data_IF_697000881422
#
_entry.id   IF_697000881422
#
_cell.length_a   1.000
_cell.length_b   1.000
_cell.length_c   1.000
_cell.angle_alpha   90.00
_cell.angle_beta   90.00
_cell.angle_gamma   90.00
#
_symmetry.space_group_name_H-M   'P 1'
#
loop_
_entity.id
_entity.type
_entity.pdbx_description
1 polymer ?
#
# COMPACT_ATOMS: atom_id res chain seq x y z
N UNK A 1 -22.69 65.60 -76.29
CA UNK A 1 -21.70 64.62 -75.32
C UNK A 1 -21.57 64.68 -73.92
N UNK A 2 -21.94 63.44 -73.46
CA UNK A 2 -21.82 62.61 -72.20
C UNK A 2 -22.49 63.51 -70.98
N UNK A 3 -23.56 63.33 -70.43
CA UNK A 3 -24.16 63.22 -69.53
C UNK A 3 -23.08 62.18 -68.90
N UNK A 4 -23.23 62.70 -67.04
CA UNK A 4 -22.30 62.07 -66.08
C UNK A 4 -23.06 61.34 -64.90
N UNK A 5 -23.28 59.74 -65.45
CA UNK A 5 -23.72 58.85 -64.68
C UNK A 5 -23.54 58.21 -63.23
N UNK A 6 -24.64 58.53 -62.65
CA UNK A 6 -24.65 58.00 -61.07
C UNK A 6 -24.40 56.70 -61.44
N UNK A 7 -23.61 55.83 -60.34
CA UNK A 7 -25.04 54.52 -59.91
C UNK A 7 -25.22 54.30 -58.72
N UNK A 8 -26.56 54.01 -58.38
CA UNK A 8 -27.04 53.39 -57.22
C UNK A 8 -26.48 52.19 -56.75
N UNK A 9 -26.12 52.32 -55.39
CA UNK A 9 -25.78 51.01 -54.53
C UNK A 9 -26.97 50.74 -53.59
N UNK A 10 -27.78 50.44 -53.57
CA UNK A 10 -28.93 49.53 -53.08
C UNK A 10 -28.38 48.89 -51.80
N UNK A 11 -28.82 49.19 -50.15
CA UNK A 11 -28.66 48.08 -49.03
C UNK A 11 -29.96 49.02 -48.02
N UNK A 12 -30.84 47.92 -48.63
CA UNK A 12 -31.78 47.88 -47.12
C UNK A 12 -31.27 47.28 -46.04
N UNK A 13 -31.60 47.25 -45.26
CA UNK A 13 -32.56 46.57 -43.85
C UNK A 13 -32.53 47.37 -42.92
N UNK A 14 -33.62 47.64 -41.98
CA UNK A 14 -33.38 47.98 -40.80
C UNK A 14 -34.11 46.73 -39.92
N UNK A 15 -33.42 46.99 -38.69
CA UNK A 15 -33.85 46.05 -37.69
C UNK A 15 -33.27 46.97 -36.01
N UNK A 16 -34.36 47.57 -35.71
CA UNK A 16 -34.21 47.81 -34.13
C UNK A 16 -34.03 47.10 -33.31
N UNK A 17 -33.47 46.95 -31.99
CA UNK A 17 -32.98 45.68 -31.00
C UNK A 17 -32.82 46.97 -29.64
N UNK A 18 -33.30 47.06 -28.64
CA UNK A 18 -33.30 47.42 -27.29
C UNK A 18 -32.15 46.86 -26.52
N UNK A 19 -31.46 47.86 -26.51
CA UNK A 19 -29.71 47.18 -25.52
C UNK A 19 -30.38 47.20 -23.86
N UNK A 20 -31.05 46.29 -23.28
CA UNK A 20 -30.98 45.61 -22.16
C UNK A 20 -29.51 45.41 -21.39
N UNK A 21 -28.79 46.15 -20.19
CA UNK A 21 -27.65 45.91 -19.73
C UNK A 21 -28.05 44.47 -19.40
N UNK A 22 -27.26 43.09 -19.59
CA UNK A 22 -27.51 41.72 -19.17
C UNK A 22 -26.76 41.77 -17.92
N UNK A 23 -27.20 42.01 -16.91
CA UNK A 23 -26.32 41.71 -15.52
C UNK A 23 -26.08 40.23 -15.35
N UNK A 24 -24.75 39.59 -15.87
CA UNK A 24 -24.31 38.72 -15.25
C UNK A 24 -23.82 38.37 -14.25
N UNK A 25 -24.73 37.52 -13.33
CA UNK A 25 -24.86 37.04 -12.08
C UNK A 25 -23.79 35.91 -12.25
N UNK A 26 -22.31 36.27 -12.11
CA UNK A 26 -22.05 34.90 -11.65
C UNK A 26 -21.98 34.23 -10.83
N UNK A 27 -23.12 33.33 -10.79
CA UNK A 27 -22.91 31.89 -9.96
C UNK A 27 -21.79 31.56 -9.60
N UNK A 28 -21.96 30.99 -8.08
CA UNK A 28 -20.40 30.69 -8.07
C UNK A 28 -20.01 29.56 -8.79
N UNK A 29 -19.03 29.57 -9.27
CA UNK A 29 -18.45 28.36 -10.04
C UNK A 29 -18.26 27.20 -8.92
N UNK A 30 -18.67 26.38 -8.34
CA UNK A 30 -18.60 25.35 -7.91
C UNK A 30 -18.27 24.32 -8.40
N UNK A 31 -16.83 24.30 -8.92
CA UNK A 31 -16.13 23.15 -9.40
C UNK A 31 -16.37 22.14 -8.29
N UNK A 32 -16.68 21.47 -9.08
CA UNK A 32 -16.85 20.39 -7.76
C UNK A 32 -15.70 18.92 -8.19
N UNK A 33 -14.69 19.34 -7.63
CA UNK A 33 -13.63 18.31 -7.94
C UNK A 33 -14.01 17.30 -7.03
N UNK A 34 -14.44 16.42 -7.59
CA UNK A 34 -15.17 15.24 -7.19
C UNK A 34 -13.83 14.68 -6.08
N UNK A 35 -14.86 14.21 -4.82
CA UNK A 35 -13.13 13.38 -3.66
C UNK A 35 -12.66 12.17 -4.50
N UNK A 36 -11.85 11.93 -3.57
CA UNK A 36 -10.55 10.25 -4.31
C UNK A 36 -11.87 9.71 -4.72
N UNK A 37 -12.75 9.04 -3.48
CA UNK A 37 -13.97 7.89 -3.89
C UNK A 37 -15.16 7.91 -5.23
N UNK A 38 -14.82 9.32 -4.93
CA UNK A 38 -16.39 9.86 -6.29
C UNK A 38 -15.83 9.41 -7.48
N UNK A 39 -14.61 9.99 -7.34
CA UNK A 39 -13.74 9.59 -8.92
C UNK A 39 -13.18 8.15 -8.92
N UNK A 40 -12.71 7.46 -7.97
CA UNK A 40 -12.66 6.25 -8.55
C UNK A 40 -14.21 5.16 -8.96
N UNK A 41 -15.05 5.98 -8.16
CA UNK A 41 -16.41 5.32 -8.65
C UNK A 41 -16.67 5.95 -10.26
N UNK A 42 -16.55 6.87 -10.28
CA UNK A 42 -17.10 7.19 -11.67
C UNK A 42 -15.99 6.82 -12.88
N UNK A 43 -14.69 6.15 -12.57
CA UNK A 43 -13.65 5.87 -13.59
C UNK A 43 -14.04 4.48 -13.65
N UNK A 44 -15.12 3.46 -12.70
CA UNK A 44 -15.79 2.05 -13.18
C UNK A 44 -14.61 0.87 -13.43
N UNK A 45 -13.49 1.53 -13.06
CA UNK A 45 -11.91 0.18 -13.20
C UNK A 45 -11.47 0.31 -11.95
N UNK A 46 -12.74 0.60 -10.81
CA UNK A 46 -12.03 0.53 -8.87
C UNK A 46 -13.25 -0.10 -7.89
N UNK A 47 -13.80 -0.86 -8.31
CA UNK A 47 -15.26 -1.69 -8.03
C UNK A 47 -15.08 -2.41 -6.65
N UNK A 48 -13.60 -3.11 -6.88
CA UNK A 48 -13.41 -3.95 -6.23
C UNK A 48 -12.71 -3.21 -4.67
N UNK A 49 -12.11 -1.92 -5.43
CA UNK A 49 -11.39 -0.95 -4.26
C UNK A 49 -11.91 -0.81 -3.37
N UNK A 50 -13.44 0.04 -3.98
CA UNK A 50 -14.72 0.88 -3.11
C UNK A 50 -14.93 -0.36 -2.26
N UNK A 51 -15.37 -1.54 -2.96
CA UNK A 51 -15.99 -2.42 -1.89
C UNK A 51 -14.87 -2.95 -0.98
N UNK A 52 -13.65 -3.09 -1.11
CA UNK A 52 -12.74 -3.08 -0.03
C UNK A 52 -12.64 -1.84 1.29
N UNK A 53 -12.34 -0.65 0.65
CA UNK A 53 -12.79 0.04 1.36
C UNK A 53 -14.34 0.32 2.31
N UNK A 54 -15.11 -0.18 2.07
CA UNK A 54 -16.13 -0.23 2.21
C UNK A 54 -15.85 -1.18 3.34
N UNK A 55 -15.57 -2.26 3.10
CA UNK A 55 -15.52 -3.67 4.26
C UNK A 55 -14.33 -3.06 5.10
N UNK A 56 -13.57 -2.69 5.01
CA UNK A 56 -12.61 -1.94 5.90
C UNK A 56 -12.93 -0.47 6.71
N UNK A 57 -14.45 0.20 6.46
CA UNK A 57 -14.43 1.01 7.33
C UNK A 57 -13.74 2.54 7.00
N UNK A 58 -13.12 2.73 6.00
CA UNK A 58 -11.79 3.41 5.49
C UNK A 58 -12.65 4.84 4.75
N UNK A 59 -13.92 4.28 3.93
CA UNK A 59 -14.31 5.76 3.30
C UNK A 59 -14.47 6.74 4.27
N UNK A 60 -14.79 6.79 5.01
CA UNK A 60 -14.81 7.93 5.98
C UNK A 60 -13.54 8.68 6.36
N UNK A 61 -12.47 8.25 6.50
CA UNK A 61 -11.34 8.64 6.41
C UNK A 61 -10.93 9.43 5.19
N UNK A 62 -11.06 8.32 4.12
CA UNK A 62 -10.66 8.80 2.84
C UNK A 62 -11.22 10.11 2.06
N UNK A 63 -11.93 10.26 2.77
CA UNK A 63 -12.85 11.17 2.23
C UNK A 63 -13.24 13.30 3.43
N UNK A 64 -12.34 12.93 4.00
CA UNK A 64 -11.75 13.81 4.47
C UNK A 64 -10.90 14.69 4.10
N UNK A 65 -10.75 15.91 4.50
CA UNK A 65 -10.36 17.02 3.59
C UNK A 65 -8.83 17.31 3.62
N UNK A 66 -8.07 16.62 4.07
CA UNK A 66 -7.07 16.16 4.51
C UNK A 66 -6.11 16.19 2.93
N UNK A 67 -4.73 16.27 2.34
CA UNK A 67 -4.28 16.12 1.33
C UNK A 67 -3.61 14.81 1.72
N UNK A 68 -4.62 13.49 0.90
CA UNK A 68 -4.08 11.98 0.39
C UNK A 68 -3.17 12.07 -1.52
N UNK A 69 -2.47 11.08 -0.85
CA UNK A 69 -1.84 10.44 -1.95
C UNK A 69 -2.18 9.09 -2.06
N UNK A 70 -3.31 8.77 -3.07
CA UNK A 70 -3.90 7.09 -3.28
C UNK A 70 -2.59 6.53 -4.56
N UNK A 71 -2.41 5.36 -3.79
CA UNK A 71 -1.74 4.44 -4.92
C UNK A 71 -2.98 3.35 -5.90
N UNK A 72 -3.83 3.57 -6.19
CA UNK A 72 -5.20 3.13 -6.55
C UNK A 72 -5.24 1.65 -7.19
N UNK A 73 -4.87 0.24 -7.53
CA UNK A 73 -5.13 -0.84 -8.00
C UNK A 73 -6.51 -0.54 -8.83
N UNK A 74 -5.90 -1.40 -10.17
CA UNK A 74 -6.92 -1.67 -10.97
C UNK A 74 -8.28 -2.67 -10.78
N UNK A 75 -8.85 -3.03 -11.22
CA UNK A 75 -9.78 -4.55 -11.27
C UNK A 75 -8.80 -5.32 -11.81
N UNK A 76 -7.91 -5.35 -12.79
CA UNK A 76 -7.33 -5.95 -13.62
C UNK A 76 -5.91 -6.65 -12.39
N UNK A 77 -5.53 -5.77 -11.72
CA UNK A 77 -4.29 -5.37 -10.72
C UNK A 77 -4.70 -6.56 -9.33
N UNK A 78 -6.30 -6.52 -9.01
CA UNK A 78 -6.80 -7.33 -8.35
C UNK A 78 -7.08 -9.08 -9.01
N UNK A 79 -7.50 -9.06 -9.93
CA UNK A 79 -7.33 -10.22 -10.94
C UNK A 79 -6.21 -10.90 -11.07
N UNK A 80 -5.00 -10.24 -11.03
CA UNK A 80 -3.62 -10.78 -10.94
C UNK A 80 -3.53 -11.18 -9.58
N UNK A 81 -4.20 -11.21 -8.68
CA UNK A 81 -3.75 -11.86 -7.09
C UNK A 81 -3.79 -13.94 -7.58
N UNK A 82 -3.27 -14.32 -6.94
CA UNK A 82 -3.58 -16.04 -6.69
C UNK A 82 -5.14 -15.85 -6.09
N UNK A 83 -5.49 -16.84 -6.99
CA UNK A 83 -7.08 -17.36 -6.34
C UNK A 83 -6.68 -17.57 -4.95
N UNK A 84 -8.00 -17.21 -4.18
CA UNK A 84 -8.20 -17.54 -2.97
C UNK A 84 -7.48 -15.97 -1.70
N UNK A 85 -6.67 -15.20 -2.50
CA UNK A 85 -6.04 -14.51 -1.75
C UNK A 85 -7.08 -12.88 -1.28
N UNK A 86 -7.50 -12.63 -2.56
CA UNK A 86 -8.46 -11.85 -2.01
C UNK A 86 -9.34 -11.95 -1.27
N UNK A 87 -10.24 -13.58 -1.80
CA UNK A 87 -11.41 -14.07 -0.51
C UNK A 87 -10.89 -14.34 0.88
N UNK A 88 -9.77 -14.60 1.29
CA UNK A 88 -8.97 -14.92 2.24
C UNK A 88 -9.08 -13.19 2.99
N UNK A 89 -8.34 -12.27 1.86
CA UNK A 89 -8.67 -10.49 2.89
C UNK A 89 -9.84 -9.68 2.89
N UNK A 90 -10.69 -10.49 2.54
CA UNK A 90 -12.54 -10.20 2.47
C UNK A 90 -13.04 -10.59 3.58
N UNK A 91 -12.45 -11.97 4.40
CA UNK A 91 -13.03 -12.93 5.48
C UNK A 91 -13.57 -11.44 6.65
N UNK A 92 -14.24 -11.68 7.38
CA UNK A 92 -13.75 -10.86 8.42
C UNK A 92 -12.96 -11.01 9.44
N UNK A 93 -12.27 -12.17 9.39
CA UNK A 93 -11.70 -12.39 10.93
C UNK A 93 -10.14 -11.81 10.25
N UNK A 94 -9.72 -11.43 8.76
CA UNK A 94 -9.03 -10.59 8.06
C UNK A 94 -9.18 -9.39 7.81
N UNK A 95 -10.00 -8.47 8.34
CA UNK A 95 -10.50 -7.14 8.35
C UNK A 95 -9.44 -6.26 8.61
N UNK A 96 -8.56 -6.94 10.01
CA UNK A 96 -7.48 -6.12 10.29
C UNK A 96 -6.27 -5.68 9.41
N UNK A 97 -6.00 -6.75 8.49
CA UNK A 97 -4.74 -7.01 7.64
C UNK A 97 -5.37 -6.59 6.07
N UNK A 98 -6.60 -6.38 5.90
CA UNK A 98 -7.47 -5.62 4.75
C UNK A 98 -7.23 -4.07 5.53
N UNK A 99 -6.96 -3.72 6.30
CA UNK A 99 -7.01 -2.71 6.69
C UNK A 99 -5.66 -1.90 6.72
N UNK A 100 -4.78 -2.63 7.24
CA UNK A 100 -3.68 -2.67 6.55
C UNK A 100 -3.13 -2.45 5.08
N UNK A 101 -3.47 -3.08 4.44
CA UNK A 101 -3.06 -3.28 3.31
C UNK A 101 -3.84 -2.16 2.59
N UNK A 102 -5.08 -1.40 2.72
CA UNK A 102 -5.53 -0.36 2.41
C UNK A 102 -4.55 1.02 2.66
N UNK A 103 -4.33 0.98 4.20
CA UNK A 103 -4.05 2.18 4.84
C UNK A 103 -2.38 2.00 3.94
N UNK A 104 -1.18 0.76 3.33
CA UNK A 104 -0.29 0.93 2.91
C UNK A 104 -0.18 1.74 1.38
N UNK A 105 -1.44 1.73 0.46
CA UNK A 105 -2.39 2.29 -0.75
C UNK A 105 -2.28 3.92 -0.62
N UNK A 106 -2.49 4.17 1.00
CA UNK A 106 -2.40 5.81 1.19
C UNK A 106 -1.05 6.02 1.81
N UNK A 107 -1.12 7.83 1.68
CA UNK A 107 -0.57 8.91 1.64
C UNK A 107 -0.57 9.43 2.68
N UNK A 108 -0.63 9.90 3.53
CA UNK A 108 -1.32 11.30 4.47
C UNK A 108 -0.59 12.56 3.77
N UNK A 109 0.00 12.65 2.59
CA UNK A 109 0.63 13.62 1.85
C UNK A 109 0.42 13.59 0.81
N UNK A 110 0.52 15.06 -0.16
CA UNK A 110 0.31 14.92 -1.66
C UNK A 110 1.84 14.96 -2.13
N UNK A 111 1.61 14.02 -2.77
CA UNK A 111 3.00 13.83 -3.37
C UNK A 111 2.63 13.10 -4.81
N UNK A 112 3.39 14.32 -5.81
CA UNK A 112 3.00 14.79 -6.91
C UNK A 112 4.26 13.65 -7.89
N UNK A 113 4.02 12.93 -9.03
CA UNK A 113 4.72 11.78 -8.83
C UNK A 113 6.30 12.33 -9.21
N UNK A 114 6.61 13.06 -9.97
CA UNK A 114 8.19 14.12 -9.90
C UNK A 114 8.93 14.05 -8.79
N UNK A 115 8.00 14.25 -7.48
CA UNK A 115 8.54 14.74 -6.09
C UNK A 115 8.72 13.05 -5.32
N UNK A 116 7.71 12.78 -5.80
CA UNK A 116 7.53 10.91 -5.42
C UNK A 116 9.47 10.20 -5.78
N UNK A 117 9.60 10.61 -7.22
CA UNK A 117 10.52 10.24 -7.75
C UNK A 117 11.98 10.95 -7.00
N UNK A 118 11.99 11.95 -6.83
CA UNK A 118 13.21 12.75 -6.07
C UNK A 118 13.18 11.99 -4.43
N UNK A 119 12.27 11.77 -4.39
CA UNK A 119 12.49 11.20 -2.57
C UNK A 119 13.06 9.70 -2.68
N UNK A 120 12.62 8.95 -4.04
CA UNK A 120 12.53 7.66 -4.33
C UNK A 120 11.82 6.85 -3.09
N UNK A 121 11.02 7.32 -2.42
CA UNK A 121 10.17 6.41 -1.33
C UNK A 121 8.83 7.21 -0.78
N UNK A 122 8.28 6.82 0.26
CA UNK A 122 7.00 7.70 0.58
C UNK A 122 6.69 6.94 1.67
N UNK A 123 6.22 7.47 2.93
CA UNK A 123 5.78 6.88 4.25
C UNK A 123 3.94 6.26 4.30
N UNK A 124 3.42 5.33 4.08
CA UNK A 124 2.02 5.20 4.01
C UNK A 124 1.28 5.72 5.55
N UNK A 125 0.00 5.50 5.55
CA UNK A 125 -0.52 5.08 6.76
C UNK A 125 -0.55 4.18 7.15
N UNK A 126 -0.09 3.39 7.29
CA UNK A 126 0.60 1.62 7.54
C UNK A 126 1.82 1.74 8.34
N UNK A 127 2.14 2.90 8.37
CA UNK A 127 3.77 3.29 8.95
C UNK A 127 5.17 2.50 8.41
N UNK A 128 4.57 2.24 7.40
CA UNK A 128 5.16 1.33 6.01
C UNK A 128 5.46 2.10 5.03
N UNK A 129 7.16 2.12 4.44
CA UNK A 129 7.70 2.84 3.09
C UNK A 129 7.75 2.01 2.13
N UNK A 130 6.85 2.72 0.87
CA UNK A 130 6.53 2.50 -0.24
C UNK A 130 7.53 2.92 -1.04
N UNK A 131 8.69 2.27 -1.73
CA UNK A 131 10.01 2.47 -2.72
C UNK A 131 8.84 3.06 -3.87
N UNK A 132 9.53 3.92 -4.56
CA UNK A 132 9.17 4.50 -6.04
C UNK A 132 10.32 5.03 -6.62
N UNK A 133 10.55 3.84 -7.65
CA UNK A 133 11.91 3.95 -8.67
C UNK A 133 11.25 3.88 -9.68
N UNK A 134 12.40 4.93 -11.16
CA UNK A 134 11.85 4.22 -12.05
C UNK A 134 13.40 3.30 -12.91
N UNK A 135 12.42 2.88 -13.43
CA UNK A 135 13.04 1.26 -13.88
C UNK A 135 12.56 0.90 -15.43
N UNK A 136 13.38 1.01 -16.25
CA UNK A 136 13.30 0.07 -17.31
C UNK A 136 11.50 1.59 -18.13
N UNK A 137 11.89 2.61 -18.07
CA UNK A 137 11.30 3.72 -18.34
C UNK A 137 10.15 4.30 -18.02
N UNK A 138 10.08 3.03 -16.91
CA UNK A 138 8.39 3.40 -16.32
C UNK A 138 8.41 3.03 -14.86
N UNK A 139 7.76 4.13 -14.41
CA UNK A 139 7.49 4.42 -12.65
C UNK A 139 7.18 3.03 -12.09
N UNK A 140 8.07 2.32 -10.93
CA UNK A 140 7.29 1.39 -10.32
C UNK A 140 7.28 2.21 -8.79
N UNK A 141 6.31 1.41 -8.21
CA UNK A 141 5.69 1.61 -6.81
C UNK A 141 5.85 0.26 -6.43
N UNK A 142 7.21 0.07 -5.51
CA UNK A 142 7.16 -1.51 -4.58
C UNK A 142 6.81 -3.04 -5.61
N UNK A 143 7.58 -1.96 -6.94
CA UNK A 143 7.30 -3.49 -7.91
C UNK A 143 6.27 -3.49 -8.92
N UNK A 144 5.26 -2.56 -8.50
CA UNK A 144 3.89 -2.40 -8.96
C UNK A 144 4.63 -0.98 -10.27
N UNK A 145 3.65 -1.21 -11.49
CA UNK A 145 3.77 -0.85 -12.77
C UNK A 145 2.90 0.16 -12.41
N UNK A 146 3.74 1.40 -12.24
CA UNK A 146 2.51 2.95 -12.34
C UNK A 146 1.87 3.10 -14.12
N UNK A 147 0.55 2.86 -14.02
CA UNK A 147 -0.05 3.05 -15.34
C UNK A 147 -0.68 4.31 -15.78
N UNK A 148 -1.02 5.08 -14.61
CA UNK A 148 -1.91 6.61 -14.71
C UNK A 148 -1.09 6.81 -13.58
N UNK A 149 -0.62 8.34 -13.61
CA UNK A 149 -0.04 9.29 -12.49
C UNK A 149 -0.92 10.23 -12.86
N UNK A 150 -0.39 11.23 -11.26
CA UNK A 150 -1.59 12.52 -10.96
C UNK A 150 -2.90 13.18 -11.37
N UNK A 151 -3.75 12.10 -11.08
CA UNK A 151 -5.11 12.18 -11.62
C UNK A 151 -5.61 13.15 -10.08
N UNK A 152 -5.97 14.36 -10.58
CA UNK A 152 -6.03 15.36 -9.22
C UNK A 152 -7.09 15.17 -8.97
N UNK A 153 -7.60 15.47 -7.78
CA UNK A 153 -8.93 15.15 -7.03
C UNK A 153 -8.93 16.25 -5.92
N UNK A 154 -10.32 16.74 -5.78
CA UNK A 154 -9.89 17.47 -4.45
C UNK A 154 -9.53 17.48 -3.06
N UNK A 155 -8.87 16.47 -2.38
CA UNK A 155 -8.87 15.63 -1.89
C UNK A 155 -7.26 14.97 -1.35
N UNK A 156 -6.50 15.33 -3.29
CA UNK A 156 -6.06 14.52 -3.36
C UNK A 156 -5.04 14.37 -4.74
N UNK A 157 -4.16 13.20 -5.01
CA UNK A 157 -3.99 12.73 -6.20
C UNK A 157 -3.81 11.32 -6.28
N UNK A 158 -4.29 10.82 -7.04
CA UNK A 158 -4.21 9.03 -7.83
C UNK A 158 -3.31 8.96 -8.57
N UNK A 159 -2.81 7.42 -8.08
CA UNK A 159 -2.01 6.84 -9.11
C UNK A 159 -2.45 5.94 -9.20
N UNK A 160 -2.45 5.13 -10.55
CA UNK A 160 -2.75 4.25 -10.74
C UNK A 160 -1.75 2.91 -10.80
N UNK A 161 -2.23 1.98 -10.33
CA UNK A 161 -0.70 0.97 -10.55
C UNK A 161 -1.69 -0.74 -11.20
N UNK A 162 -0.64 -1.33 -11.22
CA UNK A 162 -1.35 -2.48 -12.46
C UNK A 162 -1.35 -3.98 -11.46
N UNK A 163 -0.82 -3.46 -9.88
CA UNK A 163 -0.47 -5.00 -8.79
C UNK A 163 -0.79 -4.10 -7.87
N UNK A 164 -1.72 -4.97 -6.65
CA UNK A 164 -2.00 -4.35 -5.71
C UNK A 164 -0.63 -4.62 -4.68
N UNK A 165 -0.36 -3.33 -4.20
CA UNK A 165 0.79 -3.48 -2.45
C UNK A 165 0.22 -4.49 -2.05
N UNK A 166 0.91 -5.34 -1.56
CA UNK A 166 0.61 -5.98 -0.32
C UNK A 166 1.70 -5.51 0.79
N UNK A 167 1.54 -5.30 2.10
CA UNK A 167 2.77 -5.16 2.81
C UNK A 167 3.70 -6.12 2.36
N UNK A 168 4.84 -5.99 2.53
CA UNK A 168 5.45 -7.03 2.20
C UNK A 168 5.64 -7.71 2.89
N UNK A 169 5.86 -8.80 3.31
CA UNK A 169 5.78 -10.06 4.66
C UNK A 169 7.27 -9.13 5.18
N UNK A 170 7.40 -8.59 6.13
CA UNK A 170 7.58 -7.84 6.98
C UNK A 170 7.55 -8.46 8.10
N UNK A 171 7.42 -10.22 7.92
CA UNK A 171 8.36 -10.97 8.50
C UNK A 171 9.18 -10.98 9.04
N UNK A 172 9.20 -10.41 10.23
CA UNK A 172 10.45 -9.70 11.57
C UNK A 172 11.35 -9.02 10.89
N UNK A 173 11.80 -8.80 9.73
CA UNK A 173 13.08 -8.36 9.40
C UNK A 173 13.36 -6.83 9.43
N UNK A 174 12.56 -6.15 10.02
CA UNK A 174 12.59 -4.53 10.25
C UNK A 174 12.38 -4.53 11.72
N UNK A 175 12.04 -5.64 12.57
CA UNK A 175 12.31 -5.93 13.67
C UNK A 175 14.16 -5.80 13.91
N UNK A 176 14.53 -6.27 13.06
CA UNK A 176 16.23 -6.74 13.17
C UNK A 176 17.28 -5.24 13.03
N UNK A 177 16.25 -4.02 11.93
CA UNK A 177 17.21 -2.73 11.75
C UNK A 177 17.04 -2.00 13.09
N UNK A 178 16.59 -2.53 14.25
CA UNK A 178 16.66 -1.74 15.98
C UNK A 178 17.51 -2.64 16.82
N UNK A 179 18.84 -2.07 16.13
CA UNK A 179 19.51 -2.92 17.35
C UNK A 179 19.69 -4.20 18.36
N UNK A 180 18.67 -4.85 18.19
CA UNK A 180 17.42 -5.43 19.02
C UNK A 180 18.72 -6.75 19.78
N UNK A 181 18.07 -7.08 20.50
CA UNK A 181 19.10 -8.66 21.32
C UNK A 181 18.58 -10.10 21.10
N UNK A 182 19.50 -11.08 20.60
CA UNK A 182 18.63 -11.89 20.02
C UNK A 182 17.42 -12.16 20.86
N UNK A 183 17.95 -12.47 22.65
CA UNK A 183 16.48 -12.39 23.23
C UNK A 183 15.22 -12.09 23.07
N UNK A 184 15.39 -10.62 22.50
CA UNK A 184 14.14 -9.67 22.39
C UNK A 184 12.97 -9.96 20.72
N UNK A 185 13.91 -10.63 19.92
CA UNK A 185 13.40 -10.86 18.74
C UNK A 185 13.01 -12.58 18.97
N UNK A 186 13.65 -13.44 19.85
CA UNK A 186 13.07 -14.75 19.92
C UNK A 186 11.73 -14.64 20.91
N UNK A 187 11.51 -13.24 21.67
CA UNK A 187 10.62 -13.35 23.01
C UNK A 187 9.02 -12.30 21.81
N UNK A 188 9.52 -11.61 20.76
CA UNK A 188 8.05 -11.01 19.69
C UNK A 188 7.68 -12.00 19.34
N UNK A 189 8.90 -13.01 18.32
CA UNK A 189 8.15 -14.02 17.40
C UNK A 189 7.65 -14.85 18.44
N UNK A 190 7.90 -15.04 19.47
CA UNK A 190 6.53 -15.98 20.05
C UNK A 190 5.52 -15.14 20.38
N UNK A 191 5.64 -13.97 20.75
CA UNK A 191 3.87 -13.18 20.96
C UNK A 191 3.51 -13.21 20.12
N UNK A 192 4.04 -13.35 18.68
CA UNK A 192 2.97 -12.87 17.63
C UNK A 192 2.55 -14.36 16.76
N UNK A 193 3.51 -15.35 16.99
CA UNK A 193 3.43 -16.78 16.36
C UNK A 193 1.98 -17.41 17.05
N UNK A 194 2.33 -17.29 18.56
CA UNK A 194 1.37 -18.06 19.04
C UNK A 194 -0.34 -18.41 19.41
N UNK A 195 -0.72 -16.95 18.99
CA UNK A 195 -1.77 -16.36 18.78
C UNK A 195 -2.31 -16.92 16.98
N UNK A 196 -1.65 -16.92 16.30
CA UNK A 196 -1.73 -17.36 15.07
C UNK A 196 -1.82 -18.91 14.80
N UNK A 197 -0.65 -19.72 15.54
CA UNK A 197 -1.36 -20.76 15.84
C UNK A 197 -2.42 -21.26 16.37
N UNK A 198 -3.18 -20.66 17.08
CA UNK A 198 -3.82 -21.29 18.59
C UNK A 198 -5.47 -20.27 17.51
N UNK A 199 -5.20 -19.50 16.74
CA UNK A 199 -6.84 -19.06 15.93
C UNK A 199 -6.20 -20.58 14.33
N UNK A 200 -6.06 -21.10 14.10
CA UNK A 200 -6.05 -22.38 13.42
C UNK A 200 -4.85 -21.73 12.17
N UNK A 201 -4.02 -20.85 12.21
CA UNK A 201 -2.98 -20.79 11.35
C UNK A 201 -1.48 -21.09 11.09
N UNK A 202 -1.14 -22.54 11.45
CA UNK A 202 0.13 -22.88 11.76
C UNK A 202 1.29 -21.94 10.49
N UNK A 203 0.51 -22.16 9.53
CA UNK A 203 1.33 -21.50 8.08
C UNK A 203 1.85 -20.23 8.13
N UNK A 204 0.77 -18.99 9.09
CA UNK A 204 1.58 -17.82 9.33
C UNK A 204 2.45 -18.14 10.36
N UNK A 205 2.04 -18.56 11.59
CA UNK A 205 2.90 -19.13 12.74
C UNK A 205 4.39 -19.58 11.98
N UNK A 206 4.56 -20.57 11.85
CA UNK A 206 5.71 -21.02 10.80
C UNK A 206 6.38 -19.94 9.94
N UNK A 207 5.85 -19.41 9.15
CA UNK A 207 6.33 -18.06 8.82
C UNK A 207 7.09 -17.15 9.34
N UNK A 208 6.76 -16.95 10.83
CA UNK A 208 7.01 -15.90 11.42
C UNK A 208 8.15 -16.45 12.28
N UNK A 209 8.02 -17.53 12.64
CA UNK A 209 9.65 -18.34 13.71
C UNK A 209 10.49 -18.78 12.07
N UNK A 210 10.32 -19.14 11.25
CA UNK A 210 11.45 -18.75 10.22
C UNK A 210 11.78 -17.45 9.51
N UNK A 211 11.60 -16.79 9.74
CA UNK A 211 12.30 -15.26 9.62
C UNK A 211 12.65 -14.85 10.46
N UNK A 212 12.27 -14.84 11.65
CA UNK A 212 13.02 -14.71 13.37
C UNK A 212 13.97 -15.91 13.22
N UNK A 213 13.94 -16.93 12.46
CA UNK A 213 15.30 -18.13 12.45
C UNK A 213 16.43 -17.29 11.48
N UNK A 214 16.01 -17.01 10.70
CA UNK A 214 16.97 -16.42 9.39
C UNK A 214 17.52 -14.82 10.03
N UNK A 215 17.15 -14.22 10.49
CA UNK A 215 17.15 -12.91 11.16
C UNK A 215 18.14 -13.25 12.08
N UNK A 216 18.19 -14.18 13.14
CA UNK A 216 19.12 -14.25 14.11
C UNK A 216 20.40 -15.05 13.67
N UNK A 217 20.68 -16.09 12.80
CA UNK A 217 21.68 -16.42 11.35
C UNK A 217 22.37 -14.96 11.15
N UNK A 218 21.57 -13.75 10.93
CA UNK A 218 22.49 -12.67 10.71
C UNK A 218 23.61 -11.92 11.53
N UNK A 219 22.74 -12.34 12.56
CA UNK A 219 23.78 -11.74 13.56
C UNK A 219 24.91 -11.80 14.25
N UNK A 220 25.88 -11.17 13.75
CA UNK A 220 27.27 -11.47 13.83
C UNK A 220 27.73 -11.88 15.15
N UNK A 221 27.24 -11.63 16.45
CA UNK A 221 27.60 -12.59 17.84
C UNK A 221 27.16 -13.58 18.17
N UNK A 222 26.11 -14.05 17.08
CA UNK A 222 24.94 -14.96 17.48
C UNK A 222 26.46 -16.43 17.81
N UNK A 223 26.00 -16.99 18.84
CA UNK A 223 27.01 -18.15 19.05
C UNK A 223 27.03 -19.63 18.03
N UNK A 224 28.50 -19.87 17.78
CA UNK A 224 28.24 -20.94 16.66
C UNK A 224 27.20 -21.81 17.06
N UNK A 225 27.20 -22.53 18.42
CA UNK A 225 25.82 -23.43 18.87
C UNK A 225 24.20 -23.31 18.36
N UNK A 226 23.96 -22.05 18.66
CA UNK A 226 22.86 -21.04 18.15
C UNK A 226 22.32 -20.77 16.77
N UNK A 227 24.17 -20.68 16.21
CA UNK A 227 23.70 -21.04 14.60
C UNK A 227 23.11 -21.77 14.18
N UNK A 228 24.13 -23.28 14.67
CA UNK A 228 23.68 -24.53 13.77
C UNK A 228 22.47 -24.79 14.31
N UNK A 229 21.51 -24.89 15.31
CA UNK A 229 20.08 -25.02 16.26
C UNK A 229 19.78 -24.53 14.88
N UNK A 230 19.55 -23.54 14.45
CA UNK A 230 18.67 -22.38 13.64
C UNK A 230 18.75 -23.09 12.35
N UNK A 231 19.55 -23.19 11.81
CA UNK A 231 20.42 -23.80 10.10
C UNK A 231 19.72 -25.32 10.29
N UNK A 232 19.65 -25.77 11.32
CA UNK A 232 19.16 -27.22 10.98
C UNK A 232 17.71 -27.31 11.09
N UNK A 233 17.02 -26.62 12.15
CA UNK A 233 15.63 -26.00 11.76
C UNK A 233 15.20 -26.03 10.57
N UNK A 234 15.95 -24.47 10.04
CA UNK A 234 15.38 -24.02 9.02
C UNK A 234 15.40 -25.39 7.97
N UNK A 235 16.50 -26.41 7.88
CA UNK A 235 16.39 -27.09 6.72
C UNK A 235 15.73 -28.53 7.12
N UNK A 236 15.40 -28.35 8.45
CA UNK A 236 14.10 -29.53 8.60
C UNK A 236 12.79 -29.48 8.48
N UNK A 237 12.51 -28.05 8.71
CA UNK A 237 11.14 -27.37 8.81
C UNK A 237 11.33 -27.23 6.90
N UNK A 238 11.67 -26.95 6.22
CA UNK A 238 11.30 -26.68 4.46
C UNK A 238 11.71 -28.17 4.19
N UNK A 239 11.77 -29.44 4.58
CA UNK A 239 11.51 -31.27 4.10
C UNK A 239 10.46 -31.05 4.71
N UNK A 240 9.18 -30.34 5.64
CA UNK A 240 8.20 -30.98 6.04
C UNK A 240 7.04 -30.44 5.24
N UNK A 241 6.00 -31.08 4.82
CA UNK A 241 4.62 -30.31 4.03
C UNK A 241 3.79 -29.55 5.54
N UNK A 242 4.12 -30.43 6.80
CA UNK A 242 2.92 -29.98 7.81
C UNK A 242 3.37 -29.08 8.21
N UNK A 243 2.28 -27.64 8.18
CA UNK A 243 2.88 -25.99 8.51
C UNK A 243 2.69 -26.18 10.18
N UNK A 244 2.25 -27.28 11.04
CA UNK A 244 1.79 -27.15 12.47
C UNK A 244 3.06 -28.34 12.78
N UNK A 245 4.01 -28.74 12.07
CA UNK A 245 5.14 -29.69 12.40
C UNK A 245 6.28 -28.95 12.45
N UNK A 246 6.25 -27.53 10.87
CA UNK A 246 7.04 -26.67 10.84
C UNK A 246 7.12 -25.74 11.81
N UNK A 247 6.07 -25.24 12.53
CA UNK A 247 6.23 -24.48 13.47
C UNK A 247 6.62 -24.41 14.36
N UNK A 248 6.08 -25.99 15.04
CA UNK A 248 6.87 -26.59 15.99
C UNK A 248 8.54 -26.79 16.03
N UNK A 249 8.75 -27.34 15.25
CA UNK A 249 10.14 -27.70 14.83
C UNK A 249 10.81 -25.88 14.81
N UNK A 250 10.36 -25.01 14.53
CA UNK A 250 11.05 -23.89 14.39
C UNK A 250 11.36 -23.28 15.97
N UNK A 251 10.00 -23.22 17.00
CA UNK A 251 9.56 -23.45 17.75
C UNK A 251 10.54 -23.55 18.84
N UNK A 252 10.90 -24.97 18.77
CA UNK A 252 11.93 -25.47 19.82
C UNK A 252 13.17 -25.25 19.31
N UNK A 253 13.46 -25.00 17.79
CA UNK A 253 15.15 -24.59 17.75
C UNK A 253 15.23 -22.79 18.33
N UNK A 254 14.19 -21.52 18.40
CA UNK A 254 13.89 -20.74 18.84
C UNK A 254 14.37 -20.85 20.50
N UNK A 255 13.63 -21.79 21.44
CA UNK A 255 13.87 -21.94 22.41
C UNK A 255 15.35 -22.28 23.28
N UNK A 256 15.63 -23.19 22.42
CA UNK A 256 16.94 -23.75 22.50
C UNK A 256 18.13 -22.49 22.14
N UNK A 257 17.68 -21.84 21.22
CA UNK A 257 18.70 -20.62 21.04
C UNK A 257 18.68 -19.69 21.99
N UNK A 258 17.61 -19.34 22.78
CA UNK A 258 17.51 -18.74 23.53
C UNK A 258 18.08 -19.63 24.37
N UNK A 259 18.30 -20.09 25.25
CA UNK A 259 18.82 -20.97 26.35
C UNK A 259 20.48 -20.92 26.38
N UNK A 260 21.24 -20.76 24.45
CA UNK A 260 22.46 -20.50 24.34
C UNK A 260 22.42 -18.90 24.66
N UNK A 261 21.95 -17.69 24.33
CA UNK A 261 22.24 -16.80 24.44
C UNK A 261 21.97 -16.23 25.75
N UNK A 262 20.71 -16.57 26.62
CA UNK A 262 20.63 -16.16 28.16
C UNK A 262 21.63 -16.29 28.76
N UNK A 263 22.11 -16.91 28.82
CA UNK A 263 23.71 -17.19 29.95
C UNK A 263 24.45 -16.25 29.94
N UNK A 264 24.61 -15.09 28.72
CA UNK A 264 25.18 -14.12 28.01
C UNK A 264 25.04 -12.63 28.74
N UNK A 265 23.86 -12.61 29.47
CA UNK A 265 23.09 -11.60 29.92
C UNK A 265 23.23 -11.00 31.35
N UNK A 266 23.59 -12.07 32.17
CA UNK A 266 23.65 -12.31 33.77
C UNK A 266 24.89 -11.81 34.22
N UNK A 267 26.11 -11.75 33.52
CA UNK A 267 27.05 -11.94 33.83
C UNK A 267 27.31 -9.85 33.45
N UNK A 268 26.82 -9.29 33.15
CA UNK A 268 26.90 -7.44 32.80
C UNK A 268 25.69 -6.63 33.28
N UNK A 269 25.26 -7.21 35.13
CA UNK A 269 24.70 -6.11 35.96
C UNK A 269 25.74 -6.24 37.01
#
# INVERSE_FOLDING_TARGET
>A
MKSRSLPSKLLAVVLLGVLAPFVVIAAPSTAAKTDIVDTAVAAGSFKTLAAALTAADLVGALKSAGPFTVFAPTDAAFAKLPKGTLESLLQPENKAQLVAILKLHVVATRIPLSTALEKGSAKTLAEETVAIALKDGSVRVNGAKLTTADINTSNGVIHVIDTVLLPEKKTVATAVMVGGSPVRLIALAIERGVPLFNDGQPAACAAIYEVTAESLIAFAQLPAAANQILRTALAESAKNPDPAERAWTLRRALDRTLATVEPLHTVQR
#
